data_IF_896749845401
#
_entry.id   IF_896749845401
#
_cell.length_a   1.000
_cell.length_b   1.000
_cell.length_c   1.000
_cell.angle_alpha   90.00
_cell.angle_beta   90.00
_cell.angle_gamma   90.00
#
_symmetry.space_group_name_H-M   'P 1'
#
loop_
_entity.id
_entity.type
_entity.pdbx_description
1 polymer ?
#
# COMPACT_ATOMS: atom_id res chain seq x y z
N UNK A 1 -22.04 8.59 2.54
CA UNK A 1 -20.97 8.34 3.02
C UNK A 1 -20.42 9.20 4.04
N UNK A 2 -20.60 9.43 5.32
CA UNK A 2 -20.53 11.27 5.95
C UNK A 2 -19.01 10.95 5.85
N UNK A 3 -18.39 12.16 6.03
CA UNK A 3 -16.84 12.53 5.76
C UNK A 3 -16.51 12.28 7.60
N UNK A 4 -15.26 10.71 7.95
CA UNK A 4 -15.92 10.84 8.78
C UNK A 4 -14.45 11.84 9.31
N UNK A 5 -14.23 12.86 10.25
CA UNK A 5 -13.82 13.76 10.69
C UNK A 5 -12.35 13.23 11.00
N UNK A 6 -10.96 14.35 10.60
CA UNK A 6 -9.74 13.68 10.54
C UNK A 6 -9.24 13.41 12.22
N UNK A 7 -8.73 12.46 12.60
CA UNK A 7 -8.13 12.16 13.64
C UNK A 7 -6.82 13.17 14.21
N UNK A 8 -6.79 13.41 15.16
CA UNK A 8 -5.68 14.19 15.29
C UNK A 8 -5.22 13.95 16.93
N UNK A 9 -3.65 13.65 16.72
CA UNK A 9 -2.86 13.08 17.67
C UNK A 9 -1.72 14.75 17.99
N UNK A 10 -1.69 14.48 19.40
CA UNK A 10 -0.60 16.08 19.74
C UNK A 10 0.50 15.15 20.36
N UNK A 11 1.46 15.94 20.23
CA UNK A 11 2.62 15.80 21.16
C UNK A 11 2.23 15.57 22.55
N UNK A 12 3.06 14.14 23.10
CA UNK A 12 3.08 13.86 24.48
C UNK A 12 4.32 14.35 24.87
N UNK A 13 4.01 15.45 26.36
CA UNK A 13 5.29 16.33 27.02
C UNK A 13 5.73 15.38 27.47
N UNK A 14 5.30 14.32 27.75
CA UNK A 14 5.88 13.38 29.53
C UNK A 14 6.75 12.18 28.33
N UNK A 15 6.97 12.07 27.12
CA UNK A 15 7.23 11.19 26.53
C UNK A 15 8.97 11.07 26.92
N UNK A 16 9.72 9.55 27.29
CA UNK A 16 10.10 9.26 27.67
C UNK A 16 11.41 9.66 27.20
N UNK A 17 11.57 9.76 25.69
CA UNK A 17 12.97 9.91 24.97
C UNK A 17 12.23 11.75 24.95
N UNK A 18 13.94 12.23 25.89
CA UNK A 18 14.09 13.96 25.04
C UNK A 18 14.34 14.77 24.23
N UNK A 19 13.54 15.43 24.02
CA UNK A 19 13.86 15.97 23.04
C UNK A 19 12.87 15.76 21.58
N UNK A 20 11.83 14.70 21.81
CA UNK A 20 11.19 13.86 20.92
C UNK A 20 9.31 13.94 21.63
N UNK A 21 8.50 13.71 20.16
CA UNK A 21 8.49 14.10 18.77
C UNK A 21 9.15 15.59 18.86
N UNK A 22 9.41 15.90 17.14
CA UNK A 22 9.81 17.04 17.38
C UNK A 22 8.25 17.83 16.58
N UNK A 23 7.35 17.25 16.24
CA UNK A 23 5.79 17.27 15.58
C UNK A 23 5.84 17.86 16.49
N UNK A 24 3.98 19.14 16.59
CA UNK A 24 3.43 19.34 17.97
C UNK A 24 1.94 18.53 17.25
N UNK A 25 1.39 18.52 16.25
CA UNK A 25 0.29 17.90 16.30
C UNK A 25 0.76 17.33 14.59
N UNK A 26 0.24 15.61 14.77
CA UNK A 26 -0.04 14.76 13.66
C UNK A 26 -1.76 15.03 13.24
N UNK A 27 -2.06 15.25 11.84
CA UNK A 27 -3.65 14.94 11.56
C UNK A 27 -3.66 13.95 10.28
N UNK A 28 -4.44 12.62 10.82
CA UNK A 28 -4.52 11.84 10.15
C UNK A 28 -5.98 11.75 9.16
N UNK A 29 -5.94 12.17 7.93
CA UNK A 29 -7.41 12.47 6.89
C UNK A 29 -7.43 11.08 6.32
N UNK A 30 -8.42 10.71 6.24
CA UNK A 30 -9.07 9.59 5.20
C UNK A 30 -9.64 10.24 4.15
N UNK A 31 -8.96 9.86 2.95
CA UNK A 31 -9.37 10.06 1.16
C UNK A 31 -9.45 9.02 0.89
N UNK A 32 -10.51 8.22 0.35
CA UNK A 32 -10.86 6.72 -0.11
C UNK A 32 -9.64 6.84 -1.57
N UNK A 33 -10.23 7.84 -2.47
CA UNK A 33 -9.40 7.87 -3.77
C UNK A 33 -7.91 8.18 -3.69
N UNK A 34 -7.32 6.97 -4.67
CA UNK A 34 -5.81 7.62 -4.78
C UNK A 34 -5.60 9.03 -5.64
N UNK A 35 -6.20 8.80 -6.54
CA UNK A 35 -5.90 9.99 -7.30
C UNK A 35 -6.38 11.24 -6.27
N UNK A 36 -7.33 11.28 -5.85
CA UNK A 36 -8.05 12.32 -5.05
C UNK A 36 -6.73 12.72 -3.67
N UNK A 37 -6.21 11.89 -2.94
CA UNK A 37 -5.03 12.58 -2.36
C UNK A 37 -4.08 13.12 -2.86
N UNK A 38 -3.55 12.01 -4.15
CA UNK A 38 -1.98 13.09 -5.09
C UNK A 38 -2.69 14.54 -5.04
N UNK A 39 -3.91 14.48 -5.63
CA UNK A 39 -4.37 15.81 -5.92
C UNK A 39 -3.78 16.93 -4.40
N UNK A 40 -4.47 16.08 -3.34
CA UNK A 40 -4.48 17.21 -2.24
C UNK A 40 -3.03 17.18 -1.75
N UNK A 41 -2.09 16.36 -1.94
CA UNK A 41 -0.92 16.04 -1.30
C UNK A 41 0.29 16.90 -2.68
N UNK A 42 -0.06 17.64 -3.66
CA UNK A 42 0.20 18.07 -5.26
C UNK A 42 -0.40 20.27 -4.29
N UNK A 43 -1.57 20.02 -4.12
CA UNK A 43 -2.09 21.28 -3.68
C UNK A 43 -1.65 21.51 -2.13
N UNK A 44 -0.59 20.68 -1.64
CA UNK A 44 -0.14 21.27 0.06
C UNK A 44 -1.37 20.82 1.20
N UNK A 45 -2.63 20.43 0.75
CA UNK A 45 -3.79 20.40 1.62
C UNK A 45 -3.31 19.25 2.52
N UNK A 46 -2.00 18.38 1.73
CA UNK A 46 -1.70 16.99 3.17
C UNK A 46 0.12 16.81 2.81
N UNK A 47 0.73 16.65 3.70
CA UNK A 47 2.22 16.78 3.40
C UNK A 47 2.53 15.05 3.11
N UNK A 48 2.10 14.12 3.33
CA UNK A 48 2.32 12.97 3.12
C UNK A 48 0.90 12.09 2.47
N UNK A 49 1.51 11.33 1.88
CA UNK A 49 0.17 10.46 0.99
C UNK A 49 0.90 8.98 1.16
N UNK A 50 0.52 7.61 1.23
CA UNK A 50 0.40 6.58 1.07
C UNK A 50 -0.48 6.03 -0.15
N UNK A 51 -0.41 4.76 -0.78
CA UNK A 51 -1.21 4.28 -1.76
C UNK A 51 -1.32 4.91 -3.27
N UNK A 52 0.13 5.41 -3.80
CA UNK A 52 0.61 5.88 -5.29
C UNK A 52 -0.23 4.61 -5.81
N UNK A 53 -0.82 5.59 -6.90
CA UNK A 53 -0.87 4.20 -8.03
C UNK A 53 -0.08 4.57 -9.02
N UNK A 54 0.35 3.16 -9.38
CA UNK A 54 1.71 2.86 -10.37
C UNK A 54 1.62 3.66 -11.69
N UNK A 55 0.68 3.77 -12.23
CA UNK A 55 0.47 4.91 -13.45
C UNK A 55 0.94 6.52 -13.10
N UNK A 56 1.13 6.43 -11.93
CA UNK A 56 0.96 8.31 -11.01
C UNK A 56 2.43 8.37 -11.11
N UNK A 57 3.85 7.00 -11.10
CA UNK A 57 4.95 7.09 -10.61
C UNK A 57 6.14 7.71 -11.67
N UNK A 58 5.40 8.01 -12.73
CA UNK A 58 6.76 8.64 -13.98
C UNK A 58 6.60 10.36 -13.31
N UNK A 59 4.83 10.88 -13.12
CA UNK A 59 4.95 12.30 -13.40
C UNK A 59 5.06 12.54 -11.73
N UNK A 60 5.41 11.86 -10.67
CA UNK A 60 5.70 12.10 -9.24
C UNK A 60 7.48 12.24 -9.58
N UNK A 61 7.65 11.40 -10.05
CA UNK A 61 9.81 11.01 -10.63
C UNK A 61 10.22 12.64 -10.98
N UNK A 62 9.34 13.37 -11.99
CA UNK A 62 9.68 14.22 -12.51
C UNK A 62 9.25 16.03 -12.12
N UNK A 63 8.16 15.44 -10.81
CA UNK A 63 7.74 16.91 -10.30
C UNK A 63 8.76 17.54 -9.33
N UNK A 64 9.17 18.61 -9.52
CA UNK A 64 10.23 18.97 -8.34
C UNK A 64 10.13 18.82 -7.08
N UNK A 65 8.31 19.68 -6.65
CA UNK A 65 7.99 19.70 -5.57
C UNK A 65 7.40 18.65 -4.61
N UNK A 66 7.97 17.18 -5.37
CA UNK A 66 7.16 15.75 -4.78
C UNK A 66 8.31 15.22 -4.76
N UNK A 67 8.62 14.36 -3.68
CA UNK A 67 9.69 13.47 -3.12
C UNK A 67 8.91 11.75 -3.00
N UNK A 68 9.11 10.77 -4.01
CA UNK A 68 8.82 9.78 -4.30
C UNK A 68 9.80 8.91 -3.06
N UNK A 69 9.03 8.32 -2.17
CA UNK A 69 9.91 7.35 -1.43
C UNK A 69 9.66 5.88 -1.29
N UNK A 70 10.33 5.21 -1.90
CA UNK A 70 10.18 3.61 -2.53
C UNK A 70 10.94 2.93 -1.48
N UNK A 71 10.11 1.94 -0.68
CA UNK A 71 10.59 0.79 0.18
C UNK A 71 10.41 -0.55 -0.16
N UNK A 72 11.44 -1.02 0.25
CA UNK A 72 11.00 -3.46 0.10
C UNK A 72 9.39 -2.87 1.16
N UNK A 73 8.69 -3.84 0.51
CA UNK A 73 7.34 -4.33 0.86
C UNK A 73 7.99 -5.23 1.81
N UNK A 74 7.49 -5.68 2.80
CA UNK A 74 7.14 -6.32 3.85
C UNK A 74 5.57 -7.06 3.88
N UNK A 75 4.73 -7.27 2.52
CA UNK A 75 3.59 -7.72 2.16
C UNK A 75 3.32 -8.86 1.01
N UNK A 76 2.45 -10.21 1.57
CA UNK A 76 2.24 -10.98 0.15
C UNK A 76 1.06 -10.78 -0.12
N UNK A 77 0.64 -10.83 -1.26
CA UNK A 77 -0.91 -10.87 -1.88
C UNK A 77 -0.84 -12.13 -2.62
N UNK A 78 -2.13 -13.01 -1.90
CA UNK A 78 -2.54 -14.39 -2.21
C UNK A 78 -3.43 -14.60 -2.58
N UNK A 79 -4.48 -15.69 -2.74
CA UNK A 79 -5.42 -16.61 -2.93
C UNK A 79 -5.76 -17.31 -1.73
N UNK A 80 -6.67 -16.90 -0.97
CA UNK A 80 -7.03 -18.05 -0.05
C UNK A 80 -7.88 -18.89 -0.34
N UNK A 81 -7.77 -20.01 -0.20
CA UNK A 81 -8.68 -21.02 -0.89
C UNK A 81 -9.25 -21.75 0.28
N UNK A 82 -10.79 -21.71 0.52
CA UNK A 82 -11.03 -22.88 1.04
C UNK A 82 -11.10 -23.76 1.07
N UNK A 83 -10.06 -25.27 2.02
CA UNK A 83 -9.72 -26.13 1.89
C UNK A 83 -10.75 -26.86 2.23
N UNK A 84 -11.74 -26.49 3.00
CA UNK A 84 -13.03 -27.93 3.18
C UNK A 84 -14.21 -27.29 2.61
N UNK A 85 -14.13 -26.57 1.48
CA UNK A 85 -15.60 -26.49 0.51
C UNK A 85 -14.74 -27.44 -0.79
N UNK A 86 -15.71 -27.97 -1.24
CA UNK A 86 -16.30 -28.84 -2.41
C UNK A 86 -15.93 -27.51 -3.82
N UNK A 87 -15.22 -27.78 -4.56
CA UNK A 87 -13.90 -28.36 -5.08
C UNK A 87 -12.59 -27.93 -4.68
N UNK A 88 -12.32 -27.16 -3.89
CA UNK A 88 -11.06 -26.88 -3.54
C UNK A 88 -11.20 -27.38 -2.15
N UNK A 89 -11.65 -28.49 -2.01
CA UNK A 89 -11.23 -29.67 -0.66
C UNK A 89 -9.86 -30.47 -1.81
N UNK A 90 -10.28 -30.95 -3.14
CA UNK A 90 -9.34 -31.70 -3.77
C UNK A 90 -7.78 -31.07 -4.05
N UNK A 91 -7.25 -31.34 -3.52
CA UNK A 91 -4.87 -30.82 -3.89
C UNK A 91 -5.04 -30.26 -5.30
N UNK A 92 -5.56 -31.64 -6.16
CA UNK A 92 -5.50 -31.54 -7.58
C UNK A 92 -5.69 -30.14 -8.30
N UNK A 93 -7.29 -29.71 -7.97
CA UNK A 93 -7.91 -28.79 -8.06
C UNK A 93 -7.30 -27.09 -7.93
N UNK A 94 -6.62 -27.42 -6.86
CA UNK A 94 -5.81 -26.22 -6.07
C UNK A 94 -4.70 -26.17 -6.71
N UNK A 95 -3.85 -26.94 -7.13
CA UNK A 95 -3.12 -27.11 -8.21
C UNK A 95 -3.11 -26.59 -9.54
N UNK A 96 -4.03 -27.06 -10.00
CA UNK A 96 -4.60 -26.96 -11.44
C UNK A 96 -4.98 -24.99 -11.24
N UNK A 97 -5.81 -24.52 -10.56
CA UNK A 97 -5.49 -23.18 -10.28
C UNK A 97 -4.82 -22.46 -10.43
N UNK A 98 -3.47 -22.98 -9.73
CA UNK A 98 -2.20 -22.15 -9.48
C UNK A 98 -1.32 -21.57 -10.54
N UNK A 99 -1.68 -23.14 -11.48
CA UNK A 99 -0.89 -23.07 -12.91
C UNK A 99 -1.54 -22.27 -13.76
N UNK A 100 -2.82 -22.11 -13.68
CA UNK A 100 -4.01 -21.37 -14.35
C UNK A 100 -3.82 -19.99 -14.46
N UNK A 101 -3.16 -19.44 -13.68
CA UNK A 101 -2.87 -17.85 -13.00
C UNK A 101 -1.35 -17.61 -13.68
N UNK A 102 -1.51 -17.11 -14.67
CA UNK A 102 -0.18 -15.60 -14.98
C UNK A 102 0.31 -15.10 -14.11
N UNK A 103 1.18 -15.10 -13.60
CA UNK A 103 1.38 -14.20 -11.96
C UNK A 103 2.43 -12.91 -12.81
N UNK A 104 3.09 -13.04 -14.07
CA UNK A 104 3.73 -12.20 -14.20
C UNK A 104 3.06 -11.08 -15.03
N UNK A 105 1.92 -11.66 -15.88
CA UNK A 105 0.85 -10.43 -16.66
C UNK A 105 0.26 -9.62 -15.18
N UNK A 106 -0.31 -9.93 -14.27
CA UNK A 106 -0.71 -9.57 -13.37
C UNK A 106 0.04 -8.50 -12.85
N UNK A 107 1.90 -8.69 -12.46
CA UNK A 107 2.62 -7.65 -12.06
C UNK A 107 2.76 -6.39 -13.08
N UNK A 108 2.65 -6.87 -14.15
CA UNK A 108 3.01 -5.60 -15.29
C UNK A 108 1.54 -5.15 -15.25
N UNK A 109 0.50 -5.89 -15.58
CA UNK A 109 -0.26 -4.85 -15.73
C UNK A 109 -1.11 -4.23 -14.72
N UNK A 110 -0.99 -4.59 -13.58
CA UNK A 110 -2.03 -4.31 -12.35
C UNK A 110 -0.87 -3.05 -11.06
N UNK A 111 0.28 -4.22 -11.25
CA UNK A 111 1.48 -3.29 -10.42
C UNK A 111 2.72 -2.70 -10.96
N UNK A 112 2.59 -2.34 -12.26
CA UNK A 112 3.58 -1.61 -12.91
C UNK A 112 4.65 -2.03 -12.76
N UNK A 113 5.19 -3.34 -12.54
CA UNK A 113 6.28 -3.87 -12.52
C UNK A 113 6.86 -3.45 -10.78
N UNK A 114 5.74 -3.12 -9.96
CA UNK A 114 6.37 -3.15 -8.64
C UNK A 114 6.60 -3.92 -7.69
N UNK A 115 5.89 -5.30 -8.67
CA UNK A 115 5.84 -6.51 -7.71
C UNK A 115 6.79 -7.72 -8.01
N UNK A 116 7.44 -8.55 -7.46
CA UNK A 116 7.18 -9.66 -7.75
C UNK A 116 6.71 -10.79 -7.37
N UNK A 117 6.89 -11.66 -8.27
CA UNK A 117 6.07 -13.03 -8.33
C UNK A 117 6.57 -13.76 -6.72
N UNK A 118 5.42 -13.91 -6.26
CA UNK A 118 5.50 -14.68 -4.72
C UNK A 118 5.82 -16.33 -4.87
N UNK A 119 6.64 -16.59 -4.42
CA UNK A 119 7.57 -17.69 -4.66
C UNK A 119 7.40 -18.51 -3.05
N UNK A 120 7.24 -17.93 -2.41
CA UNK A 120 7.81 -18.45 -0.46
C UNK A 120 6.28 -17.40 0.34
N UNK A 121 5.93 -17.40 0.76
CA UNK A 121 4.31 -17.05 1.78
C UNK A 121 5.45 -15.52 2.44
N UNK A 122 6.63 -15.45 2.83
CA UNK A 122 7.33 -14.61 3.43
C UNK A 122 9.08 -14.79 2.72
N UNK A 123 9.21 -14.14 2.02
CA UNK A 123 11.32 -14.97 1.90
C UNK A 123 11.65 -13.50 3.03
N UNK A 124 11.76 -13.69 3.96
CA UNK A 124 12.38 -12.71 4.79
C UNK A 124 14.21 -13.41 3.86
N UNK A 125 14.82 -12.15 3.54
CA UNK A 125 15.56 -11.83 3.16
C UNK A 125 16.79 -13.01 2.45
#
# INVERSE_FOLDING_TARGET
>A
MEAKRPYRVRKNEDYWQKDKPKLNQIIFRSIPENSARLNALKTGEIDLMDGVNPSDLDGIKTDKALQLIERPSMNVGYIGLTVTRKPLDNKLVRQALNYAVDKESIIESFYGGLAEPAKIHCRQL
#
